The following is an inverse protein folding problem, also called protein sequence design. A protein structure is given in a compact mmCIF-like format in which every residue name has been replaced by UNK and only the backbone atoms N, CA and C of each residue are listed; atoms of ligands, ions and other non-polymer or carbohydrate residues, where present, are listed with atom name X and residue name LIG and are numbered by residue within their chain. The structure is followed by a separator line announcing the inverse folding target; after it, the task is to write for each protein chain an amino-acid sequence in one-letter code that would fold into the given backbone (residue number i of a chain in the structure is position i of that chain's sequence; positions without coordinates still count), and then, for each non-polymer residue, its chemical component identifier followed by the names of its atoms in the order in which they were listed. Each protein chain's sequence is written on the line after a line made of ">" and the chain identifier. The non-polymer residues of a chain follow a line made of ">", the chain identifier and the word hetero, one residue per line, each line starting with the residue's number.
data_IF_798426106205
#
_entry.id   IF_798426106205
#
_cell.length_a   1.000
_cell.length_b   1.000
_cell.length_c   1.000
_cell.angle_alpha   90.00
_cell.angle_beta   90.00
_cell.angle_gamma   90.00
#
_symmetry.space_group_name_H-M   'P 1'
#
loop_
_entity.id
_entity.type
_entity.pdbx_description
1 polymer ?
#
# COMPACT_ATOMS: atom_id res chain seq x y z
N UNK A 1 -12.56 21.34 -0.95
CA UNK A 1 -12.70 21.16 -2.42
C UNK A 1 -11.25 20.02 -2.09
N UNK A 2 -10.98 19.17 -1.70
CA UNK A 2 -9.74 18.10 -1.41
C UNK A 2 -9.39 18.07 -3.06
N UNK A 3 -8.39 17.97 -3.28
CA UNK A 3 -7.59 18.16 -4.50
C UNK A 3 -6.96 16.76 -4.43
N UNK A 4 -7.45 16.17 -5.23
CA UNK A 4 -7.31 13.91 -5.29
C UNK A 4 -5.73 14.57 -5.63
N UNK A 5 -4.81 13.91 -4.86
CA UNK A 5 -3.96 13.09 -5.02
C UNK A 5 -3.02 12.23 -5.87
N UNK A 6 -3.03 11.81 -6.74
CA UNK A 6 -1.78 11.08 -7.77
C UNK A 6 -1.58 9.93 -7.22
N UNK A 7 -1.90 8.90 -7.14
CA UNK A 7 -0.93 7.98 -6.73
C UNK A 7 0.20 7.84 -7.14
N UNK A 8 1.71 7.64 -6.39
CA UNK A 8 2.68 7.34 -6.59
C UNK A 8 2.94 6.14 -6.26
N UNK A 9 3.97 4.85 -7.39
CA UNK A 9 4.60 3.71 -6.85
C UNK A 9 5.57 3.80 -5.27
N UNK A 10 5.52 2.85 -4.80
CA UNK A 10 6.39 2.64 -3.45
C UNK A 10 7.13 2.22 -3.76
N UNK A 11 8.64 2.13 -4.16
CA UNK A 11 9.63 1.73 -4.32
C UNK A 11 10.83 1.97 -3.26
N UNK A 12 10.83 3.01 -2.46
CA UNK A 12 12.12 2.93 -1.80
C UNK A 12 11.70 2.31 -0.51
N UNK A 13 12.48 2.11 0.39
CA UNK A 13 12.88 1.67 1.72
C UNK A 13 12.00 2.67 2.56
N UNK A 14 12.25 3.90 2.49
CA UNK A 14 11.90 4.61 3.66
C UNK A 14 9.71 4.74 2.83
N UNK A 15 9.32 4.60 1.50
CA UNK A 15 8.01 4.41 1.27
C UNK A 15 7.51 3.09 1.81
N UNK A 16 8.14 1.96 2.24
CA UNK A 16 8.14 0.60 2.24
C UNK A 16 7.52 0.57 3.81
N UNK A 17 8.76 1.53 4.71
CA UNK A 17 8.67 1.30 6.24
C UNK A 17 7.05 2.21 6.26
N UNK A 18 6.84 3.27 6.07
CA UNK A 18 5.71 4.06 5.74
C UNK A 18 4.48 2.84 5.91
N UNK A 19 4.24 2.35 4.70
CA UNK A 19 3.31 1.11 3.98
C UNK A 19 3.09 0.01 5.75
N UNK A 20 4.35 -0.46 5.83
CA UNK A 20 4.28 -1.26 6.71
C UNK A 20 3.43 -0.77 8.01
N UNK A 21 3.81 0.82 8.59
CA UNK A 21 3.48 1.32 9.48
C UNK A 21 1.98 1.67 9.18
N UNK A 22 1.56 1.89 8.53
CA UNK A 22 0.01 2.30 8.03
C UNK A 22 -0.70 0.45 7.78
N UNK A 23 -0.16 -0.53 7.52
CA UNK A 23 -0.60 -1.65 7.34
C UNK A 23 -1.14 -2.00 8.82
N UNK A 24 -0.18 -1.72 9.90
CA UNK A 24 -0.52 -2.35 11.50
C UNK A 24 -1.66 -0.92 11.64
N UNK A 25 -1.43 0.25 11.80
CA UNK A 25 -2.31 0.97 12.21
C UNK A 25 -3.75 0.75 11.48
N UNK A 26 -4.01 0.31 10.58
CA UNK A 26 -5.12 -0.09 9.64
C UNK A 26 -5.43 -1.83 10.52
N UNK A 27 -4.79 -2.22 11.07
CA UNK A 27 -4.83 -3.68 11.69
C UNK A 27 -5.55 -3.59 13.05
N UNK A 28 -4.73 -2.72 13.91
CA UNK A 28 -4.82 -2.88 15.22
C UNK A 28 -6.28 -2.63 15.77
N UNK A 29 -7.18 -1.72 15.10
CA UNK A 29 -8.63 -1.95 15.28
C UNK A 29 -9.75 -2.86 15.32
N UNK A 30 -8.69 -3.49 14.05
CA UNK A 30 -9.49 -4.68 13.73
C UNK A 30 -9.36 -5.86 14.59
N UNK A 31 -8.56 -6.08 15.46
CA UNK A 31 -8.66 -7.24 16.63
C UNK A 31 -8.30 -8.77 15.45
N UNK A 32 -8.41 -9.72 15.93
CA UNK A 32 -8.31 -10.85 15.78
C UNK A 32 -9.16 -11.48 14.43
N UNK A 33 -9.30 -10.53 13.19
CA UNK A 33 -10.28 -11.35 12.17
C UNK A 33 -9.55 -12.20 11.10
N UNK A 34 -10.25 -13.54 11.22
CA UNK A 34 -9.98 -14.61 10.07
C UNK A 34 -9.22 -14.34 9.11
N UNK A 35 -9.99 -12.95 8.42
CA UNK A 35 -9.30 -12.42 6.92
C UNK A 35 -7.80 -12.58 6.93
N UNK A 36 -6.44 -12.37 8.09
CA UNK A 36 -5.71 -11.95 8.13
C UNK A 36 -4.56 -12.66 8.31
N UNK A 37 -4.86 -14.38 8.04
CA UNK A 37 -4.24 -15.26 8.40
C UNK A 37 -2.10 -15.19 8.63
N UNK A 38 -2.05 -14.55 7.21
CA UNK A 38 -0.36 -13.95 6.42
C UNK A 38 -0.30 -12.70 7.13
N UNK A 39 -0.73 -11.99 7.41
CA UNK A 39 -0.61 -10.46 7.52
C UNK A 39 0.90 -10.17 7.83
N UNK A 40 1.36 -10.88 9.22
CA UNK A 40 2.90 -9.93 9.58
C UNK A 40 4.13 -10.61 8.50
N UNK A 41 3.39 -11.61 8.05
CA UNK A 41 4.23 -12.26 6.85
C UNK A 41 4.88 -11.50 5.86
N UNK A 42 3.17 -10.77 5.32
CA UNK A 42 2.82 -10.02 4.14
C UNK A 42 3.32 -8.59 4.11
N UNK A 43 3.23 -8.16 5.73
CA UNK A 43 3.55 -6.66 5.93
C UNK A 43 5.42 -6.82 5.79
N UNK A 44 6.25 -7.76 6.52
CA UNK A 44 7.35 -7.77 6.48
C UNK A 44 8.22 -7.80 5.39
N UNK A 45 7.48 -8.92 4.40
CA UNK A 45 7.99 -9.03 3.27
C UNK A 45 7.55 -7.96 1.98
N UNK A 46 7.19 -6.63 2.53
CA UNK A 46 6.81 -5.68 1.51
C UNK A 46 8.34 -5.32 0.59
N UNK A 47 7.97 -5.00 -0.37
CA UNK A 47 6.61 -4.99 -1.04
C UNK A 47 6.56 -6.76 -1.95
N UNK A 48 7.32 -7.72 -1.71
CA UNK A 48 6.78 -8.81 -1.99
C UNK A 48 5.99 -9.18 -3.23
N UNK A 49 4.55 -9.81 -2.97
CA UNK A 49 3.56 -10.15 -3.67
C UNK A 49 3.53 -8.79 -4.77
N UNK A 50 3.68 -7.36 -4.14
CA UNK A 50 3.69 -6.40 -4.76
C UNK A 50 4.68 -5.51 -6.10
N UNK A 51 5.29 -6.35 -5.73
CA UNK A 51 6.16 -6.19 -6.97
C UNK A 51 6.38 -6.19 -8.35
N UNK A 52 7.37 -5.37 -9.52
CA UNK A 52 6.87 -5.64 -10.62
C UNK A 52 7.18 -7.26 -10.93
N UNK A 53 7.51 -7.78 -12.06
CA UNK A 53 6.29 -6.66 -13.81
C UNK A 53 4.81 -6.54 -13.12
N UNK A 54 4.28 -7.38 -13.13
CA UNK A 54 2.71 -8.10 -12.98
C UNK A 54 1.99 -7.22 -12.20
N UNK A 55 2.56 -6.40 -11.11
CA UNK A 55 2.08 -5.73 -9.65
C UNK A 55 3.04 -4.47 -9.56
N UNK A 56 2.19 -3.74 -8.81
CA UNK A 56 2.29 -2.92 -8.07
C UNK A 56 1.86 -2.29 -7.05
N UNK A 57 2.78 -1.84 -6.09
CA UNK A 57 2.48 -0.71 -4.68
C UNK A 57 2.20 0.58 -4.98
N UNK A 58 1.24 1.31 -4.53
CA UNK A 58 0.44 2.23 -4.91
C UNK A 58 0.11 2.69 -3.49
N UNK A 59 0.51 4.39 -3.52
CA UNK A 59 0.58 5.08 -2.31
C UNK A 59 0.42 6.33 -2.73
N UNK A 60 -0.68 7.31 -2.29
CA UNK A 60 -0.97 8.55 -1.94
C UNK A 60 -0.44 9.16 -0.93
N UNK A 61 0.69 10.75 -1.14
CA UNK A 61 1.40 10.99 -0.46
C UNK A 61 0.74 12.87 -0.27
N UNK A 62 0.31 12.66 0.96
CA UNK A 62 0.08 14.10 1.09
C UNK A 62 0.98 14.86 1.99
N UNK A 63 2.02 15.81 1.32
CA UNK A 63 3.46 16.25 1.62
C UNK A 63 4.52 15.41 2.02
N UNK A 64 5.00 15.07 2.88
CA UNK A 64 6.22 14.31 3.36
C UNK A 64 5.29 12.27 3.95
N UNK A 65 3.46 13.31 4.22
CA UNK A 65 2.77 11.55 4.99
C UNK A 65 2.33 11.03 4.16
N UNK A 66 2.35 9.81 4.15
CA UNK A 66 1.78 9.16 3.42
C UNK A 66 0.37 8.63 3.70
N UNK A 67 -0.43 8.45 3.15
CA UNK A 67 -1.71 8.82 3.41
C UNK A 67 -2.85 7.66 3.63
N UNK A 68 -2.23 6.44 2.93
CA UNK A 68 -2.80 5.17 2.54
C UNK A 68 -1.93 4.57 1.37
N UNK A 69 -2.09 3.14 1.91
CA UNK A 69 -1.49 2.29 0.80
C UNK A 69 -2.46 1.30 0.37
N UNK A 70 -2.43 1.14 -0.98
CA UNK A 70 -3.99 0.48 -1.23
C UNK A 70 -2.87 -0.71 -2.74
N UNK A 71 -3.93 -1.88 -2.64
CA UNK A 71 -3.38 -2.88 -3.75
C UNK A 71 -4.07 -2.60 -4.76
N UNK A 72 -3.74 -3.09 -5.75
CA UNK A 72 -3.95 -2.62 -7.19
C UNK A 72 -4.20 -3.91 -8.19
N UNK A 73 -4.03 -4.37 -8.41
CA UNK A 73 -4.10 -5.39 -9.80
C UNK A 73 -4.04 -4.28 -11.22
N UNK A 74 -3.09 -5.26 -12.07
CA UNK A 74 -3.24 -4.09 -13.41
C UNK A 74 -4.53 -3.68 -13.52
N UNK A 75 -4.83 -2.50 -13.73
CA UNK A 75 -5.95 -2.20 -14.42
C UNK A 75 -4.97 -0.98 -15.75
N UNK A 76 -5.17 -1.94 -17.13
CA UNK A 76 -5.04 -0.61 -18.14
C UNK A 76 -5.93 -0.12 -17.99
N UNK A 77 -5.92 0.97 -17.51
CA UNK A 77 -6.43 2.43 -18.08
C UNK A 77 -6.14 2.44 -19.52
N UNK A 78 -7.61 2.36 -20.09
CA UNK A 78 -7.79 2.09 -21.28
C UNK A 78 -7.67 3.70 -21.48
N UNK A 79 -6.38 4.63 -22.67
CA UNK A 79 -6.42 5.93 -22.59
C UNK A 79 -7.71 6.31 -23.22
N UNK A 80 -8.53 7.24 -22.91
CA UNK A 80 -9.11 8.59 -24.13
C UNK A 80 -8.87 9.55 -22.84
#
# INVERSE_FOLDING_TARGET
>A
MTKAVPPVEATGTVDLDNIRRLFREFYDPLGDYPCFEDFEIERAGLPGGYAPPDRCLLMAKDGNAVAGGFRTRSVVAATR
#
